data_IF_718817462139
#
_entry.id   IF_718817462139
#
_cell.length_a   1.000
_cell.length_b   1.000
_cell.length_c   1.000
_cell.angle_alpha   90.00
_cell.angle_beta   90.00
_cell.angle_gamma   90.00
#
_symmetry.space_group_name_H-M   'P 1'
#
loop_
_entity.id
_entity.type
_entity.pdbx_description
1 polymer ?
#
# COMPACT_ATOMS: atom_id res chain seq x y z
N UNK A 1 13.89 11.72 -6.53
CA UNK A 1 13.60 11.16 -7.46
C UNK A 1 14.17 11.72 -8.65
N UNK A 2 14.37 12.75 -8.79
CA UNK A 2 15.02 13.32 -10.23
C UNK A 2 16.54 13.50 -10.25
N UNK A 3 17.19 13.99 -8.91
CA UNK A 3 18.16 13.67 -8.91
C UNK A 3 19.34 12.50 -9.31
N UNK A 4 18.31 11.54 -8.62
CA UNK A 4 19.15 10.50 -8.91
C UNK A 4 18.54 9.62 -10.61
N UNK A 5 17.75 9.47 -11.10
CA UNK A 5 17.57 9.44 -12.20
C UNK A 5 18.16 9.92 -13.28
N UNK A 6 17.96 11.28 -13.03
CA UNK A 6 19.00 12.35 -14.00
C UNK A 6 17.21 12.88 -14.97
N UNK A 7 16.42 12.41 -14.22
CA UNK A 7 15.48 12.74 -15.47
C UNK A 7 14.73 14.09 -14.55
N UNK A 8 13.80 15.03 -15.57
CA UNK A 8 12.97 16.02 -15.30
C UNK A 8 11.58 15.15 -15.07
N UNK A 9 10.82 15.40 -13.76
CA UNK A 9 9.76 14.60 -13.70
C UNK A 9 8.05 15.96 -14.12
N UNK A 10 7.40 15.29 -14.24
CA UNK A 10 6.19 16.53 -14.40
C UNK A 10 4.60 15.66 -14.18
N UNK A 11 4.55 16.25 -12.77
CA UNK A 11 2.74 15.23 -12.65
C UNK A 11 1.81 16.30 -12.26
N UNK A 12 0.70 15.78 -13.92
CA UNK A 12 0.05 16.61 -14.46
C UNK A 12 -1.29 15.82 -14.30
N UNK A 13 -2.12 16.04 -13.62
CA UNK A 13 -3.49 15.11 -13.49
C UNK A 13 -3.36 14.04 -13.06
N UNK A 14 -3.90 12.94 -14.16
CA UNK A 14 -3.89 11.61 -13.86
C UNK A 14 -2.32 11.08 -14.46
N UNK A 15 -1.40 12.14 -15.31
CA UNK A 15 -0.23 11.48 -16.13
C UNK A 15 0.57 11.90 -15.97
N UNK A 16 1.83 11.31 -15.70
CA UNK A 16 3.08 11.72 -15.40
C UNK A 16 4.18 11.54 -16.48
N UNK A 17 4.41 12.93 -16.62
CA UNK A 17 5.30 13.23 -17.66
C UNK A 17 6.99 13.40 -17.43
N UNK A 18 7.99 12.01 -18.14
CA UNK A 18 9.41 12.44 -17.65
C UNK A 18 10.45 12.67 -18.89
N UNK A 19 11.02 13.34 -18.96
CA UNK A 19 12.50 13.35 -19.85
C UNK A 19 13.80 13.60 -19.31
N UNK A 20 14.79 12.79 -20.20
CA UNK A 20 15.86 12.21 -19.64
C UNK A 20 16.52 11.10 -20.16
N UNK A 21 17.75 10.36 -19.84
CA UNK A 21 18.06 9.08 -20.50
C UNK A 21 17.24 7.98 -20.21
N UNK A 22 17.78 6.72 -21.68
CA UNK A 22 16.59 5.76 -21.87
C UNK A 22 16.57 5.24 -20.16
N UNK A 23 18.00 5.02 -20.00
CA UNK A 23 17.99 3.84 -17.95
C UNK A 23 17.28 5.12 -17.26
N UNK A 24 17.37 5.94 -17.45
CA UNK A 24 16.74 6.81 -16.75
C UNK A 24 14.98 6.83 -16.46
N UNK A 25 14.93 6.94 -17.67
CA UNK A 25 13.23 6.94 -17.90
C UNK A 25 12.47 5.59 -17.97
N UNK A 26 13.32 4.14 -18.61
CA UNK A 26 12.92 2.68 -17.63
C UNK A 26 12.90 3.05 -16.03
N UNK A 27 13.85 3.45 -15.58
CA UNK A 27 13.56 3.40 -14.19
C UNK A 27 12.23 4.54 -13.38
N UNK A 28 12.49 5.51 -13.90
CA UNK A 28 11.07 6.02 -13.77
C UNK A 28 9.71 5.67 -14.21
N UNK A 29 9.99 5.11 -14.69
CA UNK A 29 8.18 4.59 -15.48
C UNK A 29 7.84 3.53 -14.31
N UNK A 30 9.30 2.43 -13.69
CA UNK A 30 9.14 1.25 -13.02
C UNK A 30 8.43 1.72 -11.85
N UNK A 31 8.90 3.13 -11.05
CA UNK A 31 9.01 3.38 -9.72
C UNK A 31 7.28 3.83 -9.44
N UNK A 32 7.18 4.54 -10.95
CA UNK A 32 5.73 5.22 -11.21
C UNK A 32 4.27 3.63 -11.31
N UNK A 33 4.66 2.88 -11.74
CA UNK A 33 4.14 1.65 -11.80
C UNK A 33 3.92 1.20 -10.33
N UNK A 34 4.83 0.86 -9.63
CA UNK A 34 5.02 0.42 -8.32
C UNK A 34 4.13 1.22 -7.20
N UNK A 35 4.52 2.54 -7.81
CA UNK A 35 3.40 3.38 -6.90
C UNK A 35 1.57 3.35 -7.26
N UNK A 36 1.53 2.78 -8.57
CA UNK A 36 0.30 2.88 -8.38
C UNK A 36 -0.35 1.60 -7.91
N UNK A 37 0.58 0.39 -7.62
CA UNK A 37 0.31 -0.95 -6.73
C UNK A 37 0.46 -1.03 -5.52
N UNK A 38 0.50 0.09 -4.57
CA UNK A 38 0.39 0.84 -3.35
C UNK A 38 2.12 0.29 -2.52
N UNK A 39 2.99 0.30 -3.32
CA UNK A 39 4.28 0.67 -2.79
C UNK A 39 4.99 2.14 -3.11
N UNK A 40 4.93 2.50 -1.38
CA UNK A 40 5.63 3.72 -1.70
C UNK A 40 6.91 4.21 -2.16
N UNK A 41 6.69 5.23 -3.10
CA UNK A 41 8.59 5.86 -3.94
C UNK A 41 9.48 5.52 -3.20
N UNK A 42 9.24 5.99 -1.84
CA UNK A 42 10.68 6.03 -1.06
C UNK A 42 11.41 4.41 -0.74
N UNK A 43 10.85 3.66 -1.39
CA UNK A 43 11.31 2.23 -0.74
C UNK A 43 12.63 2.30 -2.03
N UNK A 44 11.47 2.14 -3.59
CA UNK A 44 12.71 2.70 -4.95
C UNK A 44 13.59 3.79 -4.45
N UNK A 45 13.34 5.18 -4.15
CA UNK A 45 14.82 5.86 -3.72
C UNK A 45 15.31 5.20 -2.88
N UNK A 46 15.33 4.70 -2.02
CA UNK A 46 16.54 3.73 -1.03
C UNK A 46 17.20 3.16 -2.05
N UNK A 47 16.45 2.63 -2.58
CA UNK A 47 17.58 0.83 -3.50
C UNK A 47 18.53 1.80 -4.41
N UNK A 48 17.44 2.80 -4.88
CA UNK A 48 18.56 3.86 -6.09
C UNK A 48 19.46 5.09 -5.26
N UNK A 49 19.28 4.80 -4.54
CA UNK A 49 20.59 5.84 -3.44
C UNK A 49 21.54 4.81 -3.41
N UNK A 50 21.57 3.48 -2.79
CA UNK A 50 22.49 2.59 -2.31
C UNK A 50 22.80 2.00 -3.77
N UNK A 51 22.10 1.47 -4.80
CA UNK A 51 22.77 1.06 -6.34
C UNK A 51 23.94 2.52 -7.00
N UNK A 52 23.58 3.04 -6.48
CA UNK A 52 24.39 4.61 -7.22
C UNK A 52 25.78 4.58 -6.14
N UNK A 53 25.70 4.46 -5.33
CA UNK A 53 26.84 4.09 -3.82
C UNK A 53 28.03 2.86 -4.45
N UNK A 54 27.05 2.01 -4.70
CA UNK A 54 27.45 0.75 -4.61
C UNK A 54 28.31 0.81 -6.06
N UNK A 55 28.16 1.50 -7.26
CA UNK A 55 28.53 1.18 -8.50
C UNK A 55 29.89 3.03 -8.10
N UNK A 56 29.91 3.68 -7.56
CA UNK A 56 30.86 4.16 -7.08
C UNK A 56 32.01 3.43 -6.25
N UNK A 57 31.91 2.49 -5.96
CA UNK A 57 32.90 2.06 -5.16
C UNK A 57 33.36 0.88 -6.11
N UNK A 58 34.44 0.70 -7.01
CA UNK A 58 35.37 -0.06 -7.51
C UNK A 58 35.54 -1.29 -7.04
N UNK A 59 35.79 -1.80 -5.93
CA UNK A 59 35.91 -2.79 -4.94
C UNK A 59 34.66 -3.99 -4.94
N UNK A 60 33.08 -3.21 -5.45
CA UNK A 60 32.16 -3.99 -5.57
C UNK A 60 31.72 -4.01 -6.95
N UNK A 61 32.56 -3.89 -7.85
CA UNK A 61 32.01 -3.87 -9.52
C UNK A 61 32.10 -5.06 -9.77
N UNK A 62 32.93 -6.35 -9.24
CA UNK A 62 32.93 -7.74 -9.75
C UNK A 62 31.96 -8.77 -8.51
N UNK A 63 31.18 -8.09 -7.45
CA UNK A 63 30.31 -8.81 -6.54
C UNK A 63 29.12 -8.66 -6.76
N UNK A 64 28.06 -9.61 -6.04
CA UNK A 64 26.86 -9.66 -6.40
C UNK A 64 26.43 -8.32 -5.61
N UNK A 65 25.34 -7.61 -5.94
CA UNK A 65 24.40 -6.60 -5.47
C UNK A 65 23.11 -6.86 -4.99
N UNK A 66 22.69 -7.91 -4.46
CA UNK A 66 21.61 -8.82 -3.92
C UNK A 66 21.66 -8.71 -2.60
N UNK A 67 22.70 -8.52 -1.95
CA UNK A 67 22.67 -8.78 -0.62
C UNK A 67 22.43 -7.08 -0.09
N UNK A 68 23.20 -6.19 -0.56
CA UNK A 68 23.61 -4.86 -0.25
C UNK A 68 22.03 -3.91 -0.15
N UNK A 69 20.59 -4.82 -1.46
CA UNK A 69 19.68 -3.57 -2.10
C UNK A 69 18.77 -3.73 -0.60
N UNK A 70 18.12 -3.18 -0.40
CA UNK A 70 17.19 -3.22 0.70
C UNK A 70 15.73 -3.91 0.18
N UNK A 71 15.04 -5.12 0.10
CA UNK A 71 13.86 -5.84 -0.22
C UNK A 71 12.93 -5.46 1.39
N UNK A 72 12.37 -4.95 1.08
CA UNK A 72 10.93 -4.22 1.71
C UNK A 72 9.88 -5.33 1.68
N UNK A 73 9.75 -6.36 2.79
CA UNK A 73 8.66 -7.26 2.61
C UNK A 73 7.56 -6.80 3.12
N UNK A 74 6.34 -6.76 2.46
CA UNK A 74 4.90 -5.55 3.19
C UNK A 74 4.54 -6.77 4.77
N UNK A 75 4.94 -6.17 5.73
CA UNK A 75 4.53 -6.72 6.74
C UNK A 75 2.87 -6.84 7.30
N UNK A 76 2.34 -7.83 6.58
CA UNK A 76 0.68 -8.02 7.03
C UNK A 76 0.86 -8.40 8.36
N UNK A 77 0.58 -7.65 9.56
CA UNK A 77 0.51 -7.84 10.60
C UNK A 77 -1.34 -8.59 10.75
N UNK A 78 -1.39 -9.07 10.23
CA UNK A 78 -2.59 -10.32 10.69
C UNK A 78 -3.36 -9.65 12.07
N UNK A 79 -3.91 -8.13 12.77
CA UNK A 79 -4.49 -8.24 13.61
C UNK A 79 -5.61 -8.74 13.67
N UNK A 80 -5.55 -9.61 14.99
CA UNK A 80 -6.27 -10.99 15.15
C UNK A 80 -8.35 -10.60 13.90
N UNK A 81 -8.68 -11.78 13.03
CA UNK A 81 -9.91 -12.01 13.14
C UNK A 81 -10.98 -11.30 13.97
N UNK A 82 -11.30 -9.91 14.13
CA UNK A 82 -12.74 -9.66 14.99
C UNK A 82 -13.82 -10.20 14.00
N UNK A 83 -14.21 -11.28 15.17
CA UNK A 83 -15.45 -12.10 15.13
C UNK A 83 -16.64 -11.02 14.98
N UNK A 84 -17.12 -11.28 13.49
CA UNK A 84 -18.63 -9.90 13.02
C UNK A 84 -19.20 -11.06 13.59
N UNK A 85 -19.76 -10.67 14.94
CA UNK A 85 -20.78 -11.34 15.20
C UNK A 85 -22.13 -11.28 14.54
N UNK A 86 -22.19 -11.91 13.70
CA UNK A 86 -23.45 -12.00 12.55
C UNK A 86 -24.62 -11.13 13.47
N UNK A 87 -25.22 -10.21 12.79
CA UNK A 87 -26.43 -9.82 13.63
C UNK A 87 -27.12 -10.46 13.00
N UNK A 88 -28.15 -10.86 14.09
CA UNK A 88 -29.21 -12.11 14.10
C UNK A 88 -30.61 -10.69 13.36
N UNK A 89 -30.77 -12.03 11.73
CA UNK A 89 -31.90 -11.46 11.29
C UNK A 89 -32.97 -10.86 12.41
N UNK A 90 -33.71 -9.70 12.13
CA UNK A 90 -34.93 -9.11 12.49
C UNK A 90 -36.31 -9.97 12.31
N UNK A 91 -36.13 -11.29 13.60
CA UNK A 91 -37.28 -11.92 13.09
C UNK A 91 -38.63 -11.30 13.69
N UNK A 92 -39.36 -10.35 12.92
CA UNK A 92 -40.48 -9.69 12.97
C UNK A 92 -41.48 -11.01 13.63
N UNK A 93 -41.62 -11.99 13.99
CA UNK A 93 -42.55 -13.00 15.04
C UNK A 93 -42.06 -12.92 16.39
N UNK A 94 -40.99 -12.22 16.96
CA UNK A 94 -40.42 -12.23 17.96
C UNK A 94 -40.57 -10.92 18.38
N UNK A 95 -40.35 -9.57 17.58
CA UNK A 95 -40.53 -8.54 17.91
C UNK A 95 -42.69 -8.41 18.36
N UNK A 96 -43.24 -8.81 16.94
CA UNK A 96 -44.34 -9.12 17.83
C UNK A 96 -45.00 -9.21 18.92
N UNK A 97 -44.52 -10.51 19.63
CA UNK A 97 -44.37 -11.05 20.56
C UNK A 97 -44.28 -10.23 21.79
N UNK A 98 -43.17 -9.60 22.00
CA UNK A 98 -41.93 -8.97 22.47
C UNK A 98 -43.51 -7.72 22.75
N UNK A 99 -43.95 -7.04 21.36
CA UNK A 99 -44.45 -6.02 21.55
C UNK A 99 -45.89 -6.22 22.57
N UNK A 100 -46.99 -7.33 21.92
CA UNK A 100 -47.59 -7.82 22.90
C UNK A 100 -47.48 -8.02 24.39
N UNK A 101 -46.33 -8.64 24.62
CA UNK A 101 -46.33 -8.89 25.97
C UNK A 101 -45.61 -7.35 26.39
N UNK A 102 -45.38 -6.54 26.18
CA UNK A 102 -45.47 -5.14 26.57
C UNK A 102 -46.80 -4.36 26.69
N UNK A 103 -47.64 -4.46 25.42
CA UNK A 103 -48.99 -3.67 26.04
C UNK A 103 -49.66 -4.47 26.69
N UNK A 104 -49.94 -5.70 26.87
CA UNK A 104 -50.42 -6.61 28.01
C UNK A 104 -49.56 -6.30 29.24
N UNK A 105 -48.63 -5.87 29.48
CA UNK A 105 -47.98 -5.08 30.83
C UNK A 105 -48.75 -3.96 31.44
N UNK A 106 -49.05 -2.93 30.56
CA UNK A 106 -49.39 -1.23 30.23
C UNK A 106 -50.75 -1.78 30.78
N UNK A 107 -51.49 -2.71 30.35
CA UNK A 107 -52.65 -2.84 30.20
C UNK A 107 -53.09 -3.44 31.63
N UNK A 108 -52.08 -3.81 32.93
CA UNK A 108 -52.26 -4.05 34.16
C UNK A 108 -51.75 -3.28 35.68
N UNK A 109 -50.99 -2.51 34.75
CA UNK A 109 -50.91 -1.11 35.22
C UNK A 109 -51.92 -0.40 35.31
#
# INVERSE_FOLDING_TARGET
>A
MEVLTRCHIVVAGQTVACLGDWKGIKRVRKIVLDCMNNIHPIYSLKTLMIERELARNEQMKNKDWQPYIPHFKKIRSQTDDVKVKKKKSFDHANGLKGAAKRLSKKLKD
#
